data_IF_212913104058
#
_entry.id   IF_212913104058
#
_cell.length_a   1.000
_cell.length_b   1.000
_cell.length_c   1.000
_cell.angle_alpha   90.00
_cell.angle_beta   90.00
_cell.angle_gamma   90.00
#
_symmetry.space_group_name_H-M   'P 1'
#
loop_
_entity.id
_entity.type
_entity.pdbx_description
1 polymer ?
#
# COMPACT_ATOMS: atom_id res chain seq x y z
N UNK A 1 3.17 1.68 -4.83
CA UNK A 1 4.57 2.75 -5.69
C UNK A 1 5.99 2.39 -5.24
N UNK A 2 6.70 1.77 -6.58
CA UNK A 2 8.06 1.38 -6.33
C UNK A 2 8.69 2.56 -5.81
N UNK A 3 9.74 2.59 -4.82
CA UNK A 3 10.09 3.70 -4.23
C UNK A 3 11.84 3.49 -5.66
N UNK A 4 11.67 4.39 -6.33
CA UNK A 4 12.53 4.74 -7.06
C UNK A 4 14.15 4.54 -6.75
N UNK A 5 15.06 4.05 -7.61
CA UNK A 5 16.75 3.78 -6.79
C UNK A 5 16.84 4.66 -6.98
N UNK A 6 17.08 5.48 -5.35
CA UNK A 6 17.93 6.70 -5.21
C UNK A 6 19.29 7.39 -6.27
N UNK A 7 19.34 8.13 -6.89
CA UNK A 7 20.63 8.17 -7.75
C UNK A 7 21.93 8.42 -6.67
N UNK A 8 23.17 8.30 -7.50
CA UNK A 8 24.10 9.02 -6.92
C UNK A 8 24.52 10.04 -6.31
N UNK A 9 24.03 10.90 -7.07
CA UNK A 9 23.87 12.56 -6.12
C UNK A 9 23.11 12.63 -4.91
N UNK A 10 21.62 12.02 -5.54
CA UNK A 10 20.84 11.85 -4.32
C UNK A 10 20.90 11.25 -3.13
N UNK A 11 22.34 10.31 -3.41
CA UNK A 11 22.80 9.56 -1.34
C UNK A 11 24.17 10.61 -1.51
N UNK A 12 24.57 11.31 -2.48
CA UNK A 12 25.77 11.90 -1.90
C UNK A 12 25.07 13.78 -0.68
N UNK A 13 23.85 14.13 -0.59
CA UNK A 13 22.94 14.62 -0.47
C UNK A 13 22.87 14.05 1.24
N UNK A 14 23.13 13.46 1.71
CA UNK A 14 23.06 12.87 2.95
C UNK A 14 23.05 13.60 4.02
N UNK A 15 22.14 13.75 4.81
CA UNK A 15 22.71 15.09 6.32
C UNK A 15 23.76 13.93 7.20
N UNK A 16 24.46 14.32 7.54
CA UNK A 16 24.97 14.19 8.83
C UNK A 16 24.45 12.91 9.60
N UNK A 17 22.99 13.33 10.16
CA UNK A 17 22.84 12.18 10.58
C UNK A 17 21.64 11.11 9.97
N UNK A 18 21.49 10.94 8.78
CA UNK A 18 21.22 10.24 8.18
C UNK A 18 22.41 9.06 7.73
N UNK A 19 23.86 9.70 7.46
CA UNK A 19 24.72 9.23 7.22
C UNK A 19 25.63 8.53 8.48
N UNK A 20 25.52 8.87 9.39
CA UNK A 20 25.58 8.61 10.83
C UNK A 20 24.73 6.92 11.45
N UNK A 21 23.34 6.86 10.66
CA UNK A 21 22.62 6.04 10.39
C UNK A 21 23.02 5.04 9.28
N UNK A 22 23.20 5.59 8.71
CA UNK A 22 23.85 4.48 7.75
C UNK A 22 25.22 3.93 7.99
N UNK A 23 26.12 4.32 8.62
CA UNK A 23 26.82 3.33 9.02
C UNK A 23 26.77 2.67 10.67
N UNK A 24 26.02 3.08 11.33
CA UNK A 24 24.98 1.98 12.19
C UNK A 24 24.53 1.07 11.54
N UNK A 25 23.84 0.77 10.47
CA UNK A 25 23.51 -0.01 10.17
C UNK A 25 24.39 -1.69 9.30
N UNK A 26 25.82 -0.87 8.45
CA UNK A 26 26.91 -1.50 8.51
C UNK A 26 27.71 -2.16 10.12
N UNK A 27 27.48 -1.50 10.89
CA UNK A 27 27.58 -2.09 12.12
C UNK A 27 27.03 -3.01 12.60
N UNK A 28 25.42 -2.61 12.57
CA UNK A 28 24.87 -3.88 12.93
C UNK A 28 24.85 -5.09 11.71
N UNK A 29 24.92 -4.89 10.75
CA UNK A 29 25.78 -6.28 9.54
C UNK A 29 26.67 -7.01 10.64
N UNK A 30 27.66 -5.97 10.57
CA UNK A 30 28.97 -6.79 11.48
C UNK A 30 28.31 -7.33 12.04
N UNK A 31 27.68 -6.45 13.52
CA UNK A 31 27.66 -7.50 14.46
C UNK A 31 26.71 -8.88 14.54
N UNK A 32 25.88 -8.57 13.19
CA UNK A 32 24.93 -9.74 13.27
C UNK A 32 25.89 -10.79 12.72
N UNK A 33 26.99 -10.73 11.60
CA UNK A 33 27.97 -11.51 11.40
C UNK A 33 28.86 -12.16 12.36
N UNK A 34 29.08 -11.55 13.00
CA UNK A 34 29.77 -12.05 14.21
C UNK A 34 29.15 -12.91 14.87
N UNK A 35 28.19 -13.05 15.20
CA UNK A 35 26.89 -14.12 16.16
C UNK A 35 26.77 -15.04 15.09
N UNK A 36 26.12 -14.51 13.67
CA UNK A 36 25.72 -15.83 12.81
C UNK A 36 26.09 -15.68 11.86
N UNK A 37 27.20 -16.20 11.47
CA UNK A 37 28.31 -16.42 10.12
C UNK A 37 27.74 -16.13 8.95
N UNK A 38 26.50 -17.13 8.92
CA UNK A 38 25.85 -17.68 7.90
C UNK A 38 24.79 -16.29 7.25
N UNK A 39 24.31 -15.45 7.95
CA UNK A 39 23.52 -14.43 7.85
C UNK A 39 23.75 -13.86 6.48
N UNK A 40 22.73 -13.58 5.21
CA UNK A 40 22.74 -12.83 4.06
C UNK A 40 22.26 -11.89 3.84
N UNK A 41 22.63 -10.53 3.79
CA UNK A 41 22.23 -9.09 3.83
C UNK A 41 21.46 -8.90 2.55
N UNK A 42 20.14 -8.15 2.27
CA UNK A 42 20.13 -7.51 1.31
C UNK A 42 20.33 -5.50 0.88
N UNK A 43 19.24 -5.10 1.64
CA UNK A 43 19.62 -3.78 1.74
C UNK A 43 19.39 -2.81 3.54
N UNK A 44 20.33 -2.16 3.36
CA UNK A 44 20.55 -1.48 5.09
C UNK A 44 20.49 -0.22 4.87
N UNK A 45 19.09 1.09 4.46
CA UNK A 45 19.55 2.37 4.21
C UNK A 45 18.95 2.78 5.69
N UNK A 46 19.38 4.02 5.26
CA UNK A 46 18.93 4.99 7.10
C UNK A 46 17.50 5.39 5.90
N UNK A 47 16.80 5.39 7.34
CA UNK A 47 15.06 6.04 7.20
C UNK A 47 15.02 7.04 8.00
N UNK A 48 13.97 8.02 8.02
CA UNK A 48 13.33 8.85 8.84
C UNK A 48 13.73 9.12 10.35
N UNK A 49 13.31 8.03 10.78
CA UNK A 49 13.72 7.96 12.10
C UNK A 49 14.94 6.69 12.85
N UNK A 50 15.79 6.31 11.49
CA UNK A 50 16.62 5.41 11.96
C UNK A 50 17.82 4.82 10.93
N UNK A 51 17.51 3.39 10.89
CA UNK A 51 17.70 2.67 10.08
C UNK A 51 17.19 1.08 10.26
N UNK A 52 17.62 0.35 8.78
CA UNK A 52 17.19 -0.81 8.83
C UNK A 52 18.49 -1.64 8.28
N UNK A 53 18.47 -3.02 8.57
CA UNK A 53 18.77 -4.36 7.49
C UNK A 53 18.17 -5.24 7.93
N UNK A 54 17.47 -5.62 5.91
CA UNK A 54 17.12 -7.15 5.54
C UNK A 54 17.80 -7.97 5.60
N UNK A 55 17.60 -9.12 6.49
CA UNK A 55 18.46 -10.02 6.45
C UNK A 55 17.83 -11.19 6.34
N UNK A 56 18.25 -12.46 5.42
CA UNK A 56 17.88 -14.34 5.53
C UNK A 56 18.52 -14.55 6.28
N UNK A 57 18.37 -15.30 7.34
CA UNK A 57 18.60 -16.01 8.48
C UNK A 57 17.95 -16.88 8.65
N UNK A 58 18.52 -18.34 9.46
CA UNK A 58 17.48 -19.44 9.95
C UNK A 58 17.40 -19.22 10.84
N UNK A 59 17.76 -18.83 11.96
CA UNK A 59 17.31 -17.99 13.18
C UNK A 59 16.85 -16.60 13.59
N UNK A 60 15.33 -17.28 14.02
CA UNK A 60 14.54 -15.70 14.27
C UNK A 60 14.53 -14.97 15.09
N UNK A 61 15.36 -13.99 14.64
CA UNK A 61 15.69 -12.54 15.70
C UNK A 61 14.54 -12.44 15.97
N UNK A 62 14.78 -12.09 17.60
CA UNK A 62 13.74 -11.44 18.28
C UNK A 62 14.44 -10.62 19.14
N UNK A 63 13.32 -9.78 19.69
CA UNK A 63 14.50 -8.49 21.01
C UNK A 63 14.84 -9.10 21.87
N UNK A 64 15.02 -10.21 22.23
CA UNK A 64 15.57 -11.12 23.50
C UNK A 64 16.62 -11.35 22.62
N UNK A 65 17.64 -11.12 21.77
CA UNK A 65 18.51 -11.10 20.74
C UNK A 65 19.06 -9.77 20.94
N UNK A 66 18.42 -8.44 21.11
CA UNK A 66 19.18 -6.93 20.90
C UNK A 66 20.15 -7.26 21.88
N UNK A 67 20.15 -7.07 22.85
CA UNK A 67 20.87 -7.22 24.15
C UNK A 67 22.14 -7.95 23.44
N UNK A 68 22.13 -9.18 23.04
CA UNK A 68 23.46 -9.70 22.60
C UNK A 68 24.07 -9.25 21.18
N UNK A 69 23.37 -8.80 20.34
CA UNK A 69 23.49 -7.99 18.86
C UNK A 69 24.05 -6.28 19.29
N UNK A 70 23.78 -5.81 20.07
CA UNK A 70 24.42 -4.39 20.44
C UNK A 70 25.01 -4.63 21.39
N UNK A 71 25.55 -5.52 22.19
CA UNK A 71 26.89 -5.93 22.85
C UNK A 71 28.08 -5.94 21.79
N UNK A 72 27.43 -6.78 20.14
CA UNK A 72 28.35 -6.75 19.72
C UNK A 72 28.80 -5.43 18.41
N UNK A 73 28.07 -4.71 18.55
CA UNK A 73 28.09 -3.48 17.92
C UNK A 73 28.32 -2.40 18.63
N UNK A 74 28.55 -2.57 19.99
CA UNK A 74 29.38 -1.77 20.56
C UNK A 74 30.76 -2.01 20.91
N UNK A 75 31.36 -3.10 20.34
CA UNK A 75 32.55 -4.01 20.73
C UNK A 75 32.89 -3.27 18.84
N UNK A 76 31.97 -3.06 18.28
CA UNK A 76 32.75 -2.97 16.63
C UNK A 76 32.84 -1.42 16.83
N UNK A 77 32.08 -0.64 16.93
CA UNK A 77 31.93 1.02 17.60
C UNK A 77 33.59 1.52 18.60
N UNK A 78 33.95 0.51 19.42
CA UNK A 78 35.01 0.61 20.11
C UNK A 78 36.31 0.50 19.36
N UNK A 79 36.42 -0.51 18.70
CA UNK A 79 37.49 -0.85 17.96
C UNK A 79 37.66 0.17 16.79
N UNK A 80 36.43 0.59 16.41
CA UNK A 80 37.17 2.35 15.53
C UNK A 80 37.39 1.96 14.29
N UNK A 81 37.04 1.19 14.06
CA UNK A 81 38.06 1.12 12.15
C UNK A 81 37.22 1.60 11.38
N UNK A 82 38.23 2.25 10.28
CA UNK A 82 38.20 3.08 8.64
C UNK A 82 37.01 2.66 8.62
N UNK A 83 36.17 3.50 7.76
CA UNK A 83 35.34 2.92 6.85
C UNK A 83 35.54 3.64 5.54
N UNK A 84 36.13 2.91 4.42
CA UNK A 84 36.63 3.02 3.38
C UNK A 84 35.82 2.39 2.00
N UNK A 85 36.38 3.95 1.04
CA UNK A 85 35.57 3.49 -0.26
C UNK A 85 36.57 3.01 -0.86
N UNK A 86 36.01 1.92 -2.05
CA UNK A 86 36.49 1.18 -2.81
C UNK A 86 36.04 1.20 -4.37
N UNK A 87 36.04 1.36 -5.33
CA UNK A 87 35.48 1.55 -6.29
C UNK A 87 36.37 0.61 -7.17
N UNK A 88 35.24 -0.35 -7.59
CA UNK A 88 35.88 -1.20 -8.26
C UNK A 88 34.46 -1.53 -9.61
N UNK A 89 35.56 -2.56 -10.49
CA UNK A 89 34.59 -2.70 -11.99
C UNK A 89 33.00 -3.47 -11.43
N UNK A 90 32.23 -3.44 -12.17
CA UNK A 90 31.08 -4.45 -12.16
C UNK A 90 31.68 -5.95 -12.87
N UNK A 91 33.26 -6.65 -12.80
CA UNK A 91 33.27 -7.70 -13.02
C UNK A 91 33.97 -8.12 -11.72
N UNK A 92 34.87 -6.57 -11.35
CA UNK A 92 35.30 -7.84 -10.03
C UNK A 92 34.20 -7.38 -8.69
N UNK A 93 33.20 -6.81 -8.96
CA UNK A 93 32.04 -6.74 -7.55
C UNK A 93 31.26 -8.02 -7.88
N UNK A 94 31.00 -8.93 -9.13
CA UNK A 94 30.35 -9.96 -9.99
C UNK A 94 31.37 -11.31 -9.12
N UNK A 95 32.76 -10.81 -8.53
CA UNK A 95 33.10 -12.25 -8.26
C UNK A 95 33.50 -12.40 -6.73
N UNK A 96 33.88 -11.10 -6.22
CA UNK A 96 33.82 -10.46 -4.66
C UNK A 96 32.46 -11.35 -4.62
N UNK A 97 30.68 -11.09 -5.12
CA UNK A 97 29.76 -11.94 -4.89
C UNK A 97 29.65 -13.19 -5.15
N UNK A 98 30.15 -13.82 -5.93
CA UNK A 98 30.44 -15.12 -6.19
C UNK A 98 30.99 -16.24 -5.15
N UNK A 99 32.38 -15.31 -4.32
CA UNK A 99 32.94 -16.01 -3.44
C UNK A 99 32.57 -15.57 -1.93
N UNK A 100 30.72 -15.05 -1.65
CA UNK A 100 30.09 -14.96 -0.64
C UNK A 100 30.72 -13.55 0.04
N UNK A 101 31.84 -13.15 -0.57
CA UNK A 101 32.64 -11.77 -0.21
C UNK A 101 31.96 -10.89 0.52
N UNK A 102 30.74 -10.16 -0.51
CA UNK A 102 29.79 -8.81 -0.17
C UNK A 102 29.12 -9.01 0.84
N UNK A 103 28.95 -8.10 1.70
CA UNK A 103 28.36 -8.18 2.85
C UNK A 103 28.87 -9.22 4.04
N UNK A 104 30.18 -9.29 4.19
CA UNK A 104 30.41 -10.94 4.92
C UNK A 104 31.42 -10.41 5.42
N UNK A 105 32.37 -11.45 6.55
CA UNK A 105 33.10 -10.67 6.92
C UNK A 105 34.66 -11.46 6.07
N UNK A 106 34.73 -12.55 5.87
CA UNK A 106 35.33 -13.45 4.67
C UNK A 106 34.79 -13.94 3.53
N UNK A 107 35.28 -14.49 2.90
CA UNK A 107 34.71 -15.42 1.86
C UNK A 107 33.93 -16.23 2.45
N UNK A 108 33.11 -16.96 1.73
CA UNK A 108 32.13 -18.12 2.16
C UNK A 108 31.86 -18.67 0.91
N UNK A 109 31.44 -20.40 1.20
CA UNK A 109 31.00 -21.29 0.01
C UNK A 109 29.99 -20.59 -0.55
N UNK A 110 28.72 -20.11 0.21
CA UNK A 110 27.63 -19.72 -0.60
C UNK A 110 27.89 -18.24 -1.36
N UNK A 111 27.21 -17.88 -2.29
CA UNK A 111 27.63 -17.17 -2.98
C UNK A 111 26.75 -15.80 -2.38
N UNK A 112 26.75 -14.50 -2.52
CA UNK A 112 26.11 -12.93 -1.95
C UNK A 112 25.13 -12.88 -2.44
N UNK A 113 23.74 -13.74 -2.37
CA UNK A 113 22.94 -13.66 -3.00
C UNK A 113 21.98 -12.24 -3.44
N UNK A 114 21.55 -12.01 -2.30
CA UNK A 114 20.89 -10.58 -2.53
C UNK A 114 21.89 -9.42 -3.46
N UNK A 115 23.27 -9.58 -2.89
CA UNK A 115 24.12 -8.29 -3.77
C UNK A 115 24.45 -8.89 -4.91
N UNK A 116 24.26 -9.79 -5.68
CA UNK A 116 24.92 -10.27 -6.94
C UNK A 116 23.27 -9.64 -7.62
N UNK A 117 22.18 -9.75 -7.37
CA UNK A 117 21.43 -9.27 -7.85
C UNK A 117 21.22 -7.99 -8.21
N UNK A 118 21.56 -7.67 -6.93
CA UNK A 118 21.70 -5.91 -6.94
C UNK A 118 23.03 -5.25 -7.93
N UNK A 119 24.03 -6.09 -7.80
CA UNK A 119 24.74 -5.35 -8.87
C UNK A 119 24.42 -5.45 -10.51
N UNK A 120 23.26 -6.90 -10.93
CA UNK A 120 22.99 -6.87 -11.71
C UNK A 120 22.33 -5.83 -12.66
N UNK A 121 21.54 -4.97 -11.92
CA UNK A 121 20.33 -4.11 -11.94
C UNK A 121 21.12 -2.83 -11.41
N UNK A 122 22.28 -2.76 -10.97
CA UNK A 122 23.05 -1.10 -11.44
C UNK A 122 23.12 -0.66 -13.00
N UNK A 123 22.68 0.09 -13.48
CA UNK A 123 22.93 0.88 -14.58
C UNK A 123 24.25 0.72 -15.10
N UNK A 124 24.82 0.46 -16.62
CA UNK A 124 26.22 -0.07 -16.97
C UNK A 124 27.14 0.94 -16.84
N UNK A 125 26.53 2.45 -16.59
CA UNK A 125 27.54 3.81 -17.13
C UNK A 125 27.52 4.03 -15.07
N UNK A 126 26.82 3.71 -14.52
CA UNK A 126 27.07 4.12 -12.93
C UNK A 126 28.34 3.35 -12.15
N UNK A 127 28.77 3.85 -11.40
CA UNK A 127 30.10 3.50 -10.67
C UNK A 127 30.00 2.36 -9.74
N UNK A 128 30.07 1.11 -9.58
CA UNK A 128 30.49 0.90 -8.55
C UNK A 128 31.24 0.79 -7.40
N UNK A 129 30.80 1.12 -6.01
CA UNK A 129 31.68 1.18 -4.90
C UNK A 129 31.33 0.09 -3.86
N UNK A 130 32.55 -0.32 -3.18
CA UNK A 130 32.45 -1.13 -1.73
C UNK A 130 32.58 0.01 -0.75
N UNK A 131 32.56 -0.81 0.60
CA UNK A 131 32.48 -0.11 1.67
C UNK A 131 33.11 -0.82 2.82
N UNK A 132 34.59 -1.14 3.24
CA UNK A 132 34.78 -1.68 4.19
C UNK A 132 35.73 -1.08 5.35
N UNK A 133 35.12 -1.86 6.53
CA UNK A 133 35.15 -1.60 7.71
C UNK A 133 35.60 -2.57 8.76
N UNK A 134 37.24 -2.91 8.81
CA UNK A 134 37.59 -3.79 9.55
C UNK A 134 37.80 -5.60 8.19
N UNK A 135 36.98 -6.07 8.95
CA UNK A 135 37.11 -7.62 8.13
C UNK A 135 35.92 -7.22 7.21
N UNK A 136 34.45 -6.44 7.31
CA UNK A 136 33.32 -6.11 7.06
C UNK A 136 33.15 -5.49 5.48
N UNK A 137 32.94 -6.35 4.67
CA UNK A 137 33.18 -5.69 2.80
C UNK A 137 31.28 -5.73 2.65
N UNK A 138 31.01 -4.41 2.66
CA UNK A 138 29.65 -4.37 1.99
C UNK A 138 29.36 -3.64 0.29
N UNK A 139 28.59 -3.98 -0.60
CA UNK A 139 28.20 -3.24 -1.62
C UNK A 139 27.11 -2.15 -1.14
N UNK A 140 27.93 -0.62 -1.58
CA UNK A 140 27.02 0.16 -1.29
C UNK A 140 27.84 1.35 -1.72
N UNK A 141 27.27 2.30 -1.64
CA UNK A 141 27.73 3.82 -2.43
C UNK A 141 27.91 4.35 -1.67
N UNK A 142 27.65 4.86 -0.63
CA UNK A 142 27.74 5.43 0.73
C UNK A 142 27.07 6.99 0.52
N UNK A 143 27.25 8.10 1.28
CA UNK A 143 28.34 8.44 2.17
C UNK A 143 28.17 7.15 3.40
N UNK A 144 29.23 7.54 3.83
CA UNK A 144 29.40 6.84 5.40
C UNK A 144 30.18 8.11 6.40
N UNK A 145 29.96 8.08 7.55
CA UNK A 145 31.07 8.75 8.44
C UNK A 145 32.02 8.15 8.25
N UNK A 146 33.13 8.82 8.96
CA UNK A 146 34.92 8.36 9.19
C UNK A 146 35.26 7.16 9.46
N UNK A 147 34.83 6.84 11.03
CA UNK A 147 35.22 5.69 11.41
C UNK A 147 34.09 5.33 12.39
N UNK A 148 33.96 3.82 12.60
CA UNK A 148 33.20 3.03 13.60
C UNK A 148 32.88 3.77 14.81
N UNK A 149 33.69 4.34 14.92
CA UNK A 149 33.20 5.23 16.88
C UNK A 149 32.86 6.75 16.45
N UNK A 150 32.54 6.95 15.15
CA UNK A 150 32.08 8.21 15.38
C UNK A 150 30.53 7.93 15.21
N UNK A 151 29.76 6.58 15.06
CA UNK A 151 28.39 6.31 15.92
C UNK A 151 28.99 6.84 17.49
N UNK A 152 27.67 7.26 17.96
CA UNK A 152 27.49 7.85 18.79
C UNK A 152 26.64 7.06 20.05
N UNK A 153 25.26 7.32 20.18
CA UNK A 153 24.73 6.45 20.69
C UNK A 153 23.57 5.78 20.04
N UNK A 154 23.19 4.39 20.22
CA UNK A 154 22.26 3.96 19.22
C UNK A 154 21.35 2.89 20.09
N UNK A 155 20.31 2.24 19.35
CA UNK A 155 19.65 1.45 20.02
C UNK A 155 18.63 1.13 18.54
N UNK A 156 18.61 -0.73 19.03
CA UNK A 156 17.80 -1.49 18.36
C UNK A 156 16.11 -1.08 18.88
N UNK A 157 15.30 -1.50 17.94
CA UNK A 157 13.80 -1.05 18.42
C UNK A 157 12.77 -1.72 18.00
N UNK A 158 12.50 -2.68 16.87
CA UNK A 158 11.82 -3.75 16.30
C UNK A 158 12.41 -4.79 15.46
N UNK A 159 11.81 -5.80 15.21
CA UNK A 159 12.49 -6.82 14.05
C UNK A 159 10.52 -7.00 13.54
N UNK A 160 10.81 -6.69 12.38
CA UNK A 160 9.82 -7.24 11.42
C UNK A 160 10.08 -7.99 10.01
N UNK A 161 8.76 -8.46 9.68
CA UNK A 161 8.96 -9.33 8.22
C UNK A 161 8.87 -7.72 7.51
N UNK A 162 9.57 -8.68 6.16
CA UNK A 162 9.85 -7.57 4.82
C UNK A 162 9.62 -9.22 3.74
N UNK A 163 9.43 -8.65 2.53
CA UNK A 163 9.80 -9.16 1.45
C UNK A 163 11.15 -8.74 0.63
N UNK A 164 11.51 -9.38 -0.09
CA UNK A 164 12.78 -8.96 -0.64
C UNK A 164 12.05 -7.85 -2.25
N UNK A 165 12.78 -6.84 -2.31
CA UNK A 165 12.38 -5.63 -3.14
C UNK A 165 10.44 -5.33 -2.98
N UNK A 166 9.95 -5.99 -1.69
CA UNK A 166 8.60 -5.48 -1.74
C UNK A 166 7.61 -6.13 -1.98
N UNK A 167 8.21 -7.52 -2.99
CA UNK A 167 7.33 -8.00 -3.90
C UNK A 167 7.04 -9.55 -3.16
N UNK A 168 5.75 -9.71 -2.25
CA UNK A 168 4.96 -10.93 -1.28
C UNK A 168 5.83 -12.29 -2.62
N UNK A 169 6.04 -12.22 -3.68
CA UNK A 169 6.34 -13.95 -4.25
C UNK A 169 8.02 -13.83 -4.15
N UNK A 170 8.77 -12.71 -3.48
CA UNK A 170 10.02 -13.26 -3.60
C UNK A 170 10.48 -13.66 -2.04
N UNK A 171 11.83 -14.13 -1.44
CA UNK A 171 11.63 -14.33 -0.12
C UNK A 171 11.50 -13.44 0.88
N UNK A 172 10.86 -14.24 1.71
CA UNK A 172 10.68 -13.45 2.81
C UNK A 172 11.96 -12.97 4.13
N UNK A 173 12.06 -11.77 4.56
CA UNK A 173 13.53 -11.61 5.13
C UNK A 173 13.16 -10.83 6.40
N UNK A 174 13.76 -11.00 7.73
CA UNK A 174 14.13 -10.37 8.56
C UNK A 174 14.55 -8.77 8.70
N UNK A 175 13.65 -8.15 8.75
CA UNK A 175 14.23 -6.71 8.94
C UNK A 175 14.34 -6.33 10.41
N UNK A 176 15.61 -5.83 10.29
CA UNK A 176 16.07 -4.96 11.82
C UNK A 176 16.43 -4.15 12.08
N UNK A 177 15.37 -3.55 12.88
CA UNK A 177 15.22 -1.63 12.92
C UNK A 177 16.18 -1.67 14.42
N UNK A 178 16.97 0.09 13.76
CA UNK A 178 17.84 0.45 15.20
C UNK A 178 17.93 2.24 15.04
N UNK A 179 18.06 2.27 16.01
CA UNK A 179 18.04 4.66 15.48
C UNK A 179 19.44 4.73 15.99
N UNK A 180 20.07 5.83 15.53
CA UNK A 180 21.59 6.58 16.01
C UNK A 180 21.61 7.70 16.32
N UNK A 181 22.43 8.11 17.21
CA UNK A 181 22.53 9.34 17.13
C UNK A 181 23.92 10.04 17.40
N UNK A 182 24.64 11.24 17.51
CA UNK A 182 26.15 11.76 18.11
C UNK A 182 25.56 11.39 19.23
N UNK A 183 25.21 11.90 20.00
CA UNK A 183 25.20 11.92 21.56
C UNK A 183 24.06 10.68 22.39
N UNK A 184 24.73 10.49 23.89
CA UNK A 184 23.43 9.90 24.49
C UNK A 184 22.39 10.55 25.09
N UNK A 185 22.44 11.45 24.90
CA UNK A 185 21.60 13.20 25.32
C UNK A 185 20.52 12.89 23.94
N UNK A 186 20.58 12.30 23.16
CA UNK A 186 19.80 12.91 21.79
C UNK A 186 19.18 11.87 21.85
N UNK A 187 19.50 10.66 21.58
CA UNK A 187 19.21 9.23 21.68
C UNK A 187 17.85 9.67 23.12
N UNK A 188 18.25 9.39 24.14
CA UNK A 188 17.66 10.08 25.52
C UNK A 188 16.36 10.97 25.25
N UNK A 189 16.66 12.22 24.69
CA UNK A 189 15.23 13.06 24.27
C UNK A 189 15.00 12.49 23.26
N UNK A 190 15.14 11.86 22.28
CA UNK A 190 14.48 11.11 21.05
C UNK A 190 13.13 10.16 21.93
N UNK A 191 14.05 9.34 22.75
CA UNK A 191 13.19 8.17 23.26
C UNK A 191 11.80 8.87 24.61
N UNK A 192 12.07 9.66 25.35
CA UNK A 192 11.95 10.71 25.71
C UNK A 192 10.62 11.54 25.31
N UNK A 193 10.72 12.29 23.69
CA UNK A 193 10.00 12.02 22.48
C UNK A 193 8.84 11.33 22.33
N UNK A 194 9.14 10.33 21.93
CA UNK A 194 8.16 9.39 21.29
C UNK A 194 7.73 8.83 22.85
N UNK A 195 7.72 9.17 23.77
CA UNK A 195 6.48 8.33 24.60
C UNK A 195 6.13 9.68 25.37
N UNK A 196 5.89 10.70 25.15
CA UNK A 196 5.55 11.48 24.96
C UNK A 196 4.37 12.12 23.91
N UNK A 197 4.80 11.52 23.06
CA UNK A 197 3.86 11.47 21.56
C UNK A 197 2.72 10.19 22.00
N UNK A 198 2.96 8.94 22.44
CA UNK A 198 2.46 8.38 22.93
C UNK A 198 1.26 8.05 24.12
N UNK A 199 1.47 9.69 24.79
CA UNK A 199 0.87 9.54 25.93
C UNK A 199 -0.52 10.73 25.06
N UNK A 200 -0.12 11.42 23.88
CA UNK A 200 -0.87 12.55 23.11
C UNK A 200 -1.50 11.34 21.89
N UNK A 201 -1.85 10.40 21.60
CA UNK A 201 -2.21 9.02 20.77
C UNK A 201 -3.61 9.42 20.82
N UNK A 202 -4.31 9.77 19.78
CA UNK A 202 -5.76 9.68 19.89
C UNK A 202 -6.85 8.91 19.89
N UNK A 203 -6.49 7.94 19.86
CA UNK A 203 -6.96 6.25 20.41
C UNK A 203 -7.10 6.42 21.53
N UNK A 204 -6.10 6.26 22.30
CA UNK A 204 -5.64 6.48 23.72
C UNK A 204 -6.76 7.12 24.20
N UNK A 205 -6.52 8.80 24.17
CA UNK A 205 -6.98 9.43 24.62
C UNK A 205 -8.45 9.40 24.31
N UNK A 206 -9.31 9.19 22.86
CA UNK A 206 -10.18 9.17 23.05
C UNK A 206 -10.91 7.94 23.61
N UNK A 207 -10.48 7.10 23.84
CA UNK A 207 -10.66 5.57 25.06
C UNK A 207 -10.84 6.39 26.78
N UNK A 208 -9.83 7.08 26.61
CA UNK A 208 -10.03 7.48 28.36
C UNK A 208 -10.81 8.71 28.24
N UNK A 209 -11.35 9.42 27.58
CA UNK A 209 -12.03 10.44 27.50
C UNK A 209 -13.36 10.38 27.00
N UNK A 210 -13.66 9.10 26.50
CA UNK A 210 -15.02 8.70 26.18
C UNK A 210 -15.46 9.33 24.83
N UNK A 211 -14.95 9.30 23.92
CA UNK A 211 -15.35 10.43 22.58
C UNK A 211 -15.70 9.39 21.46
N UNK A 212 -14.98 8.60 21.58
CA UNK A 212 -15.70 7.16 20.35
C UNK A 212 -15.29 5.78 20.52
N UNK A 213 -16.01 5.06 19.54
CA UNK A 213 -15.62 3.51 19.70
C UNK A 213 -15.71 3.02 18.50
N UNK A 214 -14.61 1.70 18.81
CA UNK A 214 -15.24 1.62 17.15
C UNK A 214 -15.75 -0.72 17.80
N UNK A 215 -15.88 -0.84 16.83
CA UNK A 215 -17.13 -2.13 17.31
C UNK A 215 -16.91 -2.97 15.96
N UNK A 216 -16.62 -4.38 16.45
CA UNK A 216 -16.12 -5.08 15.60
C UNK A 216 -17.40 -5.75 14.51
N UNK A 217 -19.06 -5.34 14.96
CA UNK A 217 -19.74 -6.37 14.20
C UNK A 217 -20.24 -4.40 13.10
N UNK A 218 -20.30 -3.50 13.51
CA UNK A 218 -20.06 -2.43 12.55
C UNK A 218 -19.29 -2.26 11.42
N UNK A 219 -18.13 -2.69 11.89
CA UNK A 219 -16.91 -2.85 10.83
C UNK A 219 -15.75 -1.69 11.08
N UNK A 220 -14.23 -2.29 10.62
CA UNK A 220 -13.20 -1.58 10.53
C UNK A 220 -13.50 -0.17 9.85
N UNK A 221 -12.55 1.00 10.71
CA UNK A 221 -12.68 2.59 9.77
C UNK A 221 -14.15 3.36 10.30
N UNK A 222 -14.89 2.59 10.62
CA UNK A 222 -16.24 3.66 11.21
C UNK A 222 -16.64 3.76 12.69
N UNK A 223 -16.17 4.82 12.79
CA UNK A 223 -15.96 5.73 14.35
C UNK A 223 -17.22 5.38 14.51
N UNK A 224 -17.84 5.28 15.78
CA UNK A 224 -19.24 5.36 16.52
C UNK A 224 -18.45 6.77 17.85
N UNK A 225 -19.16 7.56 17.28
CA UNK A 225 -18.86 9.34 18.09
C UNK A 225 -19.99 8.91 19.30
N UNK A 226 -18.85 8.64 21.03
CA UNK A 226 -19.80 9.24 22.05
C UNK A 226 -20.58 9.96 22.43
N UNK A 227 -21.26 10.70 23.50
CA UNK A 227 -22.02 12.23 23.31
C UNK A 227 -20.89 13.15 23.83
N UNK A 228 -19.36 12.70 24.13
CA UNK A 228 -18.62 13.54 24.39
C UNK A 228 -18.34 14.15 23.05
N UNK A 229 -17.41 13.01 22.36
CA UNK A 229 -17.04 12.70 20.97
C UNK A 229 -18.16 13.41 19.99
N UNK A 230 -19.21 14.03 19.93
CA UNK A 230 -20.40 14.11 19.19
C UNK A 230 -20.59 15.57 19.50
N UNK A 231 -20.44 15.99 20.86
CA UNK A 231 -20.53 17.52 20.97
C UNK A 231 -18.91 18.19 20.62
N UNK A 232 -18.17 17.44 20.25
CA UNK A 232 -16.93 18.20 20.06
C UNK A 232 -17.39 18.21 18.22
N UNK A 233 -17.52 17.34 17.32
CA UNK A 233 -17.58 17.36 16.19
C UNK A 233 -19.07 18.56 16.11
N UNK A 234 -19.95 18.44 16.80
CA UNK A 234 -20.81 19.50 16.43
C UNK A 234 -20.60 20.82 16.59
N UNK A 235 -19.86 21.12 17.95
CA UNK A 235 -19.52 22.86 17.86
C UNK A 235 -18.43 23.45 16.51
N UNK A 236 -17.28 22.09 16.19
CA UNK A 236 -16.15 22.14 15.40
C UNK A 236 -17.57 22.60 13.78
N UNK A 237 -18.16 21.60 13.66
CA UNK A 237 -19.43 21.76 12.46
C UNK A 237 -20.18 23.37 12.56
N UNK A 238 -20.48 23.65 13.63
CA UNK A 238 -21.12 24.96 13.69
C UNK A 238 -20.21 26.19 13.34
N UNK A 239 -18.72 26.13 13.98
CA UNK A 239 -18.05 26.83 13.94
C UNK A 239 -17.44 27.19 12.22
N UNK A 240 -17.72 25.74 11.80
CA UNK A 240 -17.02 26.09 10.11
C UNK A 240 -18.38 26.46 9.10
N UNK A 241 -19.48 26.08 9.83
CA UNK A 241 -20.89 26.58 8.97
C UNK A 241 -21.11 28.19 9.41
N UNK A 242 -20.84 28.74 10.48
CA UNK A 242 -20.57 30.17 10.65
C UNK A 242 -19.42 30.90 9.29
N UNK A 243 -17.99 30.47 9.97
CA UNK A 243 -17.39 31.13 8.90
C UNK A 243 -17.71 30.84 7.49
N UNK A 244 -18.19 29.78 7.04
CA UNK A 244 -18.69 29.21 5.68
C UNK A 244 -19.80 30.67 5.28
N UNK A 245 -20.61 30.65 5.56
CA UNK A 245 -21.63 31.94 5.68
C UNK A 245 -20.74 32.83 6.04
N UNK A 246 -20.24 33.35 6.81
CA UNK A 246 -19.18 35.11 6.87
C UNK A 246 -18.61 34.91 5.31
N UNK A 247 -18.02 33.74 4.82
CA UNK A 247 -17.17 33.70 3.51
C UNK A 247 -17.87 33.75 2.22
N UNK A 248 -19.75 33.56 2.56
CA UNK A 248 -20.48 33.99 1.51
C UNK A 248 -20.97 32.80 1.02
N UNK A 249 -20.67 31.55 1.41
CA UNK A 249 -20.94 29.81 0.73
C UNK A 249 -22.37 30.07 0.78
N UNK A 250 -22.94 29.65 0.13
CA UNK A 250 -23.97 28.68 0.25
C UNK A 250 -24.24 27.19 0.04
N UNK A 251 -25.10 27.03 1.25
CA UNK A 251 -24.99 25.48 1.83
C UNK A 251 -25.77 24.66 1.08
N UNK A 252 -25.58 23.38 0.45
CA UNK A 252 -26.04 22.16 -0.36
C UNK A 252 -26.54 21.21 0.64
N UNK A 253 -27.26 20.12 -0.03
CA UNK A 253 -27.01 18.78 0.39
C UNK A 253 -27.23 17.56 -0.54
N UNK A 254 -26.31 16.87 -0.82
CA UNK A 254 -26.21 16.02 -1.95
C UNK A 254 -27.11 14.56 -1.51
N UNK A 255 -27.21 13.60 -2.16
CA UNK A 255 -27.32 12.28 -1.73
C UNK A 255 -26.11 11.58 -1.45
N UNK A 256 -26.00 10.30 -0.78
CA UNK A 256 -24.63 9.64 -1.15
C UNK A 256 -24.61 8.42 -1.57
N UNK A 257 -25.43 8.04 -2.34
CA UNK A 257 -25.26 7.30 -3.45
C UNK A 257 -25.62 7.52 -4.70
N UNK A 258 -25.35 7.55 -6.00
CA UNK A 258 -25.40 8.04 -7.58
C UNK A 258 -24.96 6.97 -8.21
N UNK A 259 -25.57 6.86 -9.44
CA UNK A 259 -25.10 6.08 -10.80
C UNK A 259 -24.02 5.89 -11.05
N UNK A 260 -23.40 5.30 -11.80
CA UNK A 260 -22.17 4.60 -12.59
C UNK A 260 -21.73 5.73 -13.67
N UNK A 261 -22.92 6.38 -14.15
CA UNK A 261 -22.97 7.13 -15.03
C UNK A 261 -22.45 8.38 -14.78
N UNK A 262 -22.78 8.38 -13.28
CA UNK A 262 -22.25 9.96 -12.53
C UNK A 262 -20.62 9.92 -12.85
N UNK A 263 -19.98 8.85 -12.19
CA UNK A 263 -18.46 8.98 -12.08
C UNK A 263 -17.79 8.62 -13.59
N UNK A 264 -18.25 7.89 -13.97
CA UNK A 264 -18.10 7.63 -15.59
C UNK A 264 -17.91 9.18 -16.46
N UNK A 265 -18.69 9.88 -16.36
CA UNK A 265 -18.88 11.65 -16.85
C UNK A 265 -17.96 12.44 -15.88
N UNK A 266 -17.57 12.26 -14.62
CA UNK A 266 -17.04 12.70 -13.72
C UNK A 266 -15.20 12.52 -13.86
N UNK A 267 -15.21 11.15 -14.81
CA UNK A 267 -13.73 10.86 -14.94
C UNK A 267 -13.20 10.27 -13.09
N UNK A 268 -14.03 10.10 -12.44
CA UNK A 268 -13.28 9.58 -11.15
C UNK A 268 -13.68 7.82 -11.20
N UNK A 269 -14.08 7.03 -12.15
CA UNK A 269 -14.20 5.62 -11.86
C UNK A 269 -13.18 5.30 -12.61
N UNK A 270 -12.57 6.03 -13.45
CA UNK A 270 -11.35 5.15 -14.48
C UNK A 270 -9.93 5.18 -13.61
N UNK A 271 -9.78 6.30 -12.58
CA UNK A 271 -8.86 6.59 -11.59
C UNK A 271 -8.93 5.97 -10.49
N UNK A 272 -10.56 6.10 -9.67
CA UNK A 272 -10.32 5.56 -8.20
C UNK A 272 -11.29 4.58 -8.03
N UNK A 273 -11.55 3.83 -9.08
CA UNK A 273 -12.48 2.66 -8.57
C UNK A 273 -11.78 1.46 -7.41
N UNK A 274 -10.54 0.98 -7.68
CA UNK A 274 -9.96 0.76 -6.20
C UNK A 274 -10.32 1.25 -5.07
N UNK A 275 -10.51 2.63 -5.08
CA UNK A 275 -10.44 3.66 -3.66
C UNK A 275 -12.52 3.94 -3.11
N UNK A 276 -12.92 3.19 -3.99
CA UNK A 276 -14.34 3.70 -4.19
C UNK A 276 -15.28 2.29 -3.57
N UNK A 277 -16.08 1.88 -2.66
CA UNK A 277 -16.78 1.14 -2.44
C UNK A 277 -17.37 0.03 -3.85
N UNK A 278 -17.23 -1.07 -4.06
CA UNK A 278 -17.88 -1.68 -5.04
C UNK A 278 -19.32 -1.59 -5.35
N UNK A 279 -19.70 -1.65 -6.32
CA UNK A 279 -21.15 -0.95 -6.50
C UNK A 279 -22.74 -2.01 -6.12
N UNK A 280 -23.32 -1.20 -5.85
CA UNK A 280 -24.80 -1.69 -5.67
C UNK A 280 -25.13 -1.72 -6.85
N UNK A 281 -25.69 -3.18 -7.00
CA UNK A 281 -26.87 -3.26 -8.51
C UNK A 281 -27.98 -3.61 -8.42
N UNK A 282 -29.19 -2.43 -8.67
CA UNK A 282 -30.24 -2.32 -8.47
C UNK A 282 -30.92 -3.21 -9.71
N UNK A 283 -32.01 -4.24 -9.56
CA UNK A 283 -32.27 -5.30 -10.42
C UNK A 283 -33.43 -5.06 -10.09
N UNK A 284 -34.09 -3.97 -11.27
CA UNK A 284 -35.59 -3.48 -11.79
C UNK A 284 -36.59 -4.73 -12.04
N UNK A 285 -38.18 -4.81 -11.95
CA UNK A 285 -38.56 -6.03 -12.42
C UNK A 285 -38.79 -6.29 -13.54
N UNK A 286 -38.25 -5.07 -15.00
CA UNK A 286 -37.91 -5.55 -16.05
C UNK A 286 -37.19 -5.92 -16.19
N UNK A 287 -36.13 -5.92 -15.38
CA UNK A 287 -34.66 -6.72 -15.81
C UNK A 287 -34.49 -7.90 -15.30
N UNK A 288 -35.22 -8.11 -13.91
CA UNK A 288 -35.23 -9.89 -13.28
C UNK A 288 -35.34 -10.82 -14.04
N UNK A 289 -36.45 -10.76 -14.98
CA UNK A 289 -36.49 -11.83 -16.26
C UNK A 289 -35.42 -11.95 -16.75
N UNK A 290 -34.86 -11.20 -17.56
CA UNK A 290 -33.69 -11.34 -18.06
C UNK A 290 -32.50 -11.48 -17.08
N UNK A 291 -32.15 -11.34 -16.25
CA UNK A 291 -31.37 -11.63 -15.06
C UNK A 291 -31.64 -13.57 -14.97
N UNK A 292 -32.69 -13.71 -14.67
CA UNK A 292 -32.80 -15.31 -14.21
C UNK A 292 -32.40 -15.91 -15.59
N UNK A 293 -32.98 -15.37 -16.81
CA UNK A 293 -32.46 -16.59 -18.09
C UNK A 293 -30.85 -16.85 -18.05
N UNK A 294 -30.87 -15.96 -17.99
CA UNK A 294 -29.19 -15.63 -18.45
C UNK A 294 -28.44 -16.53 -17.06
N UNK A 295 -28.33 -16.40 -16.16
CA UNK A 295 -28.48 -17.05 -14.94
C UNK A 295 -29.04 -18.38 -14.96
N UNK A 296 -29.76 -19.04 -15.27
CA UNK A 296 -30.57 -20.41 -15.61
C UNK A 296 -29.32 -20.67 -16.76
N UNK A 297 -29.02 -19.97 -17.52
CA UNK A 297 -28.18 -20.11 -18.97
C UNK A 297 -26.58 -20.81 -18.41
N UNK A 298 -26.38 -19.89 -17.55
CA UNK A 298 -24.79 -19.86 -17.14
C UNK A 298 -24.87 -21.19 -16.10
N UNK A 299 -26.08 -21.49 -15.00
CA UNK A 299 -25.87 -22.43 -14.32
C UNK A 299 -26.17 -23.44 -15.11
N UNK A 300 -26.71 -23.74 -16.30
CA UNK A 300 -26.53 -24.89 -17.16
C UNK A 300 -25.31 -25.44 -17.63
N UNK A 301 -24.59 -24.36 -18.19
CA UNK A 301 -22.97 -24.82 -19.10
C UNK A 301 -22.54 -25.23 -17.82
N UNK A 302 -22.52 -24.45 -16.56
CA UNK A 302 -21.49 -25.04 -15.76
C UNK A 302 -21.69 -26.78 -15.33
N UNK A 303 -22.72 -26.81 -15.09
CA UNK A 303 -23.27 -27.82 -14.43
C UNK A 303 -23.41 -28.96 -15.21
N UNK A 304 -23.15 -28.80 -16.37
CA UNK A 304 -23.41 -30.14 -17.60
C UNK A 304 -22.31 -30.33 -18.69
N UNK A 305 -21.26 -29.16 -18.63
CA UNK A 305 -20.12 -29.39 -19.67
C UNK A 305 -21.08 -29.14 -20.98
N UNK A 306 -20.31 -28.96 -22.17
CA UNK A 306 -20.38 -28.78 -23.32
C UNK A 306 -21.38 -30.31 -24.05
N UNK A 307 -21.93 -30.93 -23.34
CA UNK A 307 -21.80 -32.54 -23.88
C UNK A 307 -23.47 -33.29 -24.09
N UNK A 308 -24.45 -32.30 -23.49
CA UNK A 308 -25.56 -32.67 -23.20
C UNK A 308 -26.62 -31.72 -23.58
N UNK A 309 -26.93 -31.65 -25.09
CA UNK A 309 -27.62 -30.36 -25.73
C UNK A 309 -28.49 -30.83 -26.68
N UNK A 310 -28.89 -32.01 -26.81
CA UNK A 310 -29.70 -32.68 -28.00
C UNK A 310 -31.04 -32.82 -27.69
N UNK A 311 -31.04 -32.97 -25.96
CA UNK A 311 -32.53 -33.51 -25.72
C UNK A 311 -33.40 -32.31 -25.47
N UNK A 312 -33.08 -31.12 -24.63
CA UNK A 312 -33.51 -29.72 -24.41
C UNK A 312 -33.82 -29.13 -25.42
N UNK A 313 -33.30 -29.35 -27.31
CA UNK A 313 -33.25 -28.84 -27.89
C UNK A 313 -34.66 -28.98 -28.51
N UNK A 314 -35.13 -30.15 -28.19
CA UNK A 314 -36.47 -30.92 -28.18
C UNK A 314 -37.82 -30.37 -28.12
N UNK A 315 -37.79 -30.07 -26.78
CA UNK A 315 -38.32 -29.79 -25.61
C UNK A 315 -38.86 -27.61 -26.04
N UNK A 316 -37.74 -26.91 -26.23
CA UNK A 316 -37.62 -25.87 -26.38
C UNK A 316 -38.08 -25.03 -27.79
N UNK A 317 -38.54 -25.67 -28.78
CA UNK A 317 -38.64 -25.71 -30.26
C UNK A 317 -40.60 -25.78 -29.64
N UNK A 318 -40.82 -26.39 -28.72
CA UNK A 318 -42.72 -26.47 -28.65
C UNK A 318 -43.21 -24.74 -28.11
N UNK A 319 -42.42 -24.31 -28.12
CA UNK A 319 -43.30 -22.51 -28.39
C UNK A 319 -43.55 -22.01 -27.30
N UNK A 320 -43.30 -20.79 -26.54
CA UNK A 320 -43.82 -19.76 -26.47
C UNK A 320 -42.79 -18.67 -25.90
N UNK A 321 -42.43 -17.96 -26.82
CA UNK A 321 -41.57 -16.67 -26.24
C UNK A 321 -42.20 -15.31 -27.40
N UNK A 322 -43.31 -14.56 -26.52
CA UNK A 322 -43.68 -13.61 -27.71
C UNK A 322 -42.77 -12.33 -26.88
N UNK A 323 -43.04 -11.39 -28.21
CA UNK A 323 -42.76 -9.90 -28.19
C UNK A 323 -41.28 -9.06 -28.02
N UNK A 324 -40.71 -8.92 -29.47
CA UNK A 324 -38.87 -8.54 -29.66
C UNK A 324 -39.34 -6.55 -29.75
N UNK A 325 -38.45 -6.14 -28.92
CA UNK A 325 -38.06 -4.87 -29.45
C UNK A 325 -36.96 -4.46 -28.90
N UNK A 326 -35.80 -5.31 -29.81
CA UNK A 326 -34.50 -4.68 -30.58
C UNK A 326 -34.03 -5.66 -31.28
N UNK A 327 -34.38 -5.23 -33.07
CA UNK A 327 -33.63 -6.59 -33.47
C UNK A 327 -32.44 -6.68 -33.27
N UNK A 328 -31.17 -5.50 -33.10
CA UNK A 328 -30.04 -5.55 -32.96
C UNK A 328 -29.11 -5.58 -31.80
N UNK A 329 -30.05 -6.09 -30.99
CA UNK A 329 -29.73 -6.94 -29.59
C UNK A 329 -30.05 -7.98 -29.13
N UNK A 330 -30.99 -8.46 -29.77
CA UNK A 330 -31.90 -9.62 -29.42
C UNK A 330 -30.47 -11.11 -30.40
N UNK A 331 -30.05 -10.18 -31.60
CA UNK A 331 -29.52 -11.51 -32.74
C UNK A 331 -28.07 -11.54 -32.00
N UNK A 332 -27.00 -10.74 -30.99
CA UNK A 332 -26.04 -10.46 -30.24
C UNK A 332 -26.41 -11.57 -29.25
N UNK A 333 -27.53 -11.13 -28.53
CA UNK A 333 -27.88 -11.70 -27.06
C UNK A 333 -27.98 -13.45 -27.70
N UNK A 334 -28.77 -13.77 -28.76
CA UNK A 334 -29.10 -15.17 -29.35
C UNK A 334 -27.63 -16.22 -29.94
N UNK A 335 -26.61 -15.29 -30.00
CA UNK A 335 -25.19 -15.95 -30.53
C UNK A 335 -24.61 -15.98 -29.37
N UNK A 336 -24.68 -15.40 -28.48
CA UNK A 336 -24.01 -15.34 -27.24
C UNK A 336 -24.47 -16.88 -27.09
N UNK A 337 -25.69 -17.14 -26.67
CA UNK A 337 -26.45 -18.10 -26.21
C UNK A 337 -25.94 -18.94 -26.48
N UNK A 338 -26.46 -19.10 -28.27
CA UNK A 338 -25.77 -20.14 -29.21
C UNK A 338 -24.35 -20.81 -29.33
N UNK A 339 -23.35 -19.89 -28.66
CA UNK A 339 -21.88 -20.15 -28.62
C UNK A 339 -21.56 -20.76 -27.68
N UNK A 340 -22.10 -20.40 -26.66
CA UNK A 340 -22.66 -20.93 -25.23
C UNK A 340 -22.99 -22.34 -25.33
N UNK A 341 -23.83 -22.73 -25.89
CA UNK A 341 -24.58 -23.86 -26.69
C UNK A 341 -23.75 -24.82 -27.24
N UNK A 342 -22.05 -24.38 -27.83
CA UNK A 342 -20.96 -24.95 -28.33
C UNK A 342 -19.93 -25.63 -27.24
N UNK A 343 -19.95 -25.18 -26.06
CA UNK A 343 -19.36 -24.81 -25.12
C UNK A 343 -17.63 -23.84 -25.15
N UNK A 344 -17.71 -22.83 -25.90
CA UNK A 344 -16.51 -21.73 -26.13
C UNK A 344 -17.12 -21.11 -24.80
N UNK A 345 -15.85 -21.21 -24.52
CA UNK A 345 -15.44 -20.57 -22.96
C UNK A 345 -15.53 -18.61 -22.97
N UNK A 346 -15.09 -18.51 -24.39
CA UNK A 346 -15.09 -16.97 -24.48
C UNK A 346 -16.54 -16.16 -24.44
N UNK A 347 -17.45 -17.00 -24.87
CA UNK A 347 -19.18 -16.75 -25.12
C UNK A 347 -19.27 -17.07 -23.70
N UNK A 348 -19.32 -17.97 -22.71
CA UNK A 348 -19.07 -17.99 -21.26
C UNK A 348 -19.26 -16.76 -20.34
N UNK A 349 -18.15 -16.41 -21.00
CA UNK A 349 -17.24 -15.04 -20.45
C UNK A 349 -18.68 -13.95 -20.67
N UNK A 350 -18.52 -13.72 -22.14
CA UNK A 350 -19.50 -12.68 -22.71
C UNK A 350 -20.60 -12.68 -21.98
N UNK A 351 -21.53 -14.12 -21.77
CA UNK A 351 -22.79 -14.19 -21.03
C UNK A 351 -22.78 -13.97 -19.79
N UNK A 352 -21.17 -14.05 -18.50
CA UNK A 352 -21.39 -13.71 -17.82
C UNK A 352 -21.20 -12.12 -17.64
N UNK A 353 -20.47 -11.47 -18.59
CA UNK A 353 -20.19 -10.38 -18.25
C UNK A 353 -21.38 -9.35 -18.88
N UNK A 354 -22.38 -10.32 -19.78
CA UNK A 354 -23.68 -9.26 -19.89
C UNK A 354 -24.63 -9.77 -18.72
N UNK A 355 -24.63 -10.58 -18.02
CA UNK A 355 -25.36 -10.92 -16.94
C UNK A 355 -25.65 -9.91 -15.76
N UNK A 356 -23.99 -9.65 -15.21
CA UNK A 356 -23.27 -9.00 -14.42
C UNK A 356 -23.57 -7.08 -14.90
N UNK A 357 -23.72 -6.47 -16.61
CA UNK A 357 -24.56 -5.65 -16.82
C UNK A 357 -25.58 -5.23 -16.69
N UNK A 358 -26.62 -6.57 -16.56
CA UNK A 358 -27.92 -6.29 -15.88
C UNK A 358 -28.40 -5.49 -14.97
N UNK A 359 -29.06 -4.29 -14.93
CA UNK A 359 -29.66 -3.75 -13.80
C UNK A 359 -28.34 -2.50 -13.37
N UNK A 360 -29.14 -1.09 -12.98
CA UNK A 360 -28.58 0.13 -12.87
C UNK A 360 -27.32 -0.18 -11.51
N UNK A 361 -26.27 0.41 -11.91
CA UNK A 361 -25.31 0.38 -10.91
C UNK A 361 -24.92 1.21 -10.22
N UNK A 362 -24.96 1.32 -8.81
CA UNK A 362 -25.05 2.71 -7.87
C UNK A 362 -23.34 2.66 -6.91
N UNK A 363 -23.12 3.79 -6.81
CA UNK A 363 -21.63 3.41 -5.81
C UNK A 363 -22.54 4.22 -4.55
N UNK A 364 -21.54 4.33 -3.22
CA UNK A 364 -21.48 5.35 -2.66
C UNK A 364 -20.65 6.37 -3.07
N UNK A 365 -21.13 7.39 -2.57
CA UNK A 365 -20.12 8.59 -3.16
C UNK A 365 -18.72 8.66 -2.14
N UNK A 366 -17.20 8.58 -3.56
CA UNK A 366 -16.34 8.94 -2.89
C UNK A 366 -15.88 10.41 -2.27
N UNK A 367 -16.64 11.08 -2.91
CA UNK A 367 -16.56 12.73 -3.30
C UNK A 367 -17.79 13.61 -3.47
N UNK A 368 -17.74 14.91 -3.11
CA UNK A 368 -18.83 15.44 -3.51
C UNK A 368 -19.29 16.20 -4.63
N UNK A 369 -18.01 16.43 -5.27
CA UNK A 369 -17.91 17.37 -6.31
C UNK A 369 -18.39 17.00 -7.52
N UNK A 370 -18.88 15.85 -7.91
CA UNK A 370 -19.81 15.03 -8.97
C UNK A 370 -21.27 15.71 -8.85
N UNK A 371 -22.18 15.72 -7.39
CA UNK A 371 -22.78 16.42 -6.86
C UNK A 371 -23.06 17.52 -7.35
N UNK A 372 -21.92 18.39 -6.51
CA UNK A 372 -21.80 20.15 -6.96
C UNK A 372 -22.09 20.47 -8.38
N UNK A 373 -21.70 19.75 -9.17
CA UNK A 373 -21.40 19.77 -10.65
C UNK A 373 -22.55 19.85 -10.77
N UNK A 374 -23.93 18.59 -10.52
CA UNK A 374 -25.38 18.99 -10.63
C UNK A 374 -25.65 19.88 -10.23
N UNK A 375 -26.00 20.63 -9.19
CA UNK A 375 -26.92 21.48 -8.35
C UNK A 375 -26.32 22.73 -8.83
N UNK A 376 -25.17 23.10 -9.83
CA UNK A 376 -24.33 24.10 -10.51
C UNK A 376 -25.20 24.22 -11.59
N UNK A 377 -25.19 23.12 -12.58
CA UNK A 377 -26.24 22.92 -13.57
C UNK A 377 -27.76 23.07 -13.42
N UNK A 378 -28.08 23.60 -12.62
CA UNK A 378 -29.74 22.59 -12.34
C UNK A 378 -30.33 23.86 -12.61
N UNK A 379 -29.23 25.19 -12.69
CA UNK A 379 -30.20 26.42 -12.94
C UNK A 379 -28.98 27.27 -13.37
N UNK A 380 -29.74 27.86 -14.37
CA UNK A 380 -29.03 28.76 -15.22
C UNK A 380 -28.57 30.05 -14.61
N UNK A 381 -27.19 30.43 -14.68
CA UNK A 381 -25.95 31.62 -14.28
C UNK A 381 -25.91 32.62 -15.37
N UNK A 382 -26.01 33.77 -14.86
CA UNK A 382 -25.16 34.74 -15.60
C UNK A 382 -23.92 35.14 -14.64
N UNK A 383 -23.05 35.85 -15.38
CA UNK A 383 -21.47 36.00 -14.70
C UNK A 383 -21.40 37.37 -13.93
N UNK A 384 -22.58 37.72 -13.64
CA UNK A 384 -23.00 38.19 -12.46
C UNK A 384 -22.98 38.07 -10.82
N UNK A 385 -23.86 36.55 -11.36
CA UNK A 385 -23.87 35.43 -10.39
C UNK A 385 -22.39 34.99 -9.26
N UNK A 386 -21.69 35.10 -10.46
CA UNK A 386 -20.29 34.76 -9.80
C UNK A 386 -19.73 35.77 -9.07
N UNK A 387 -18.52 35.50 -8.15
CA UNK A 387 -18.23 33.90 -7.87
C UNK A 387 -19.34 33.60 -7.19
N UNK A 388 -19.73 32.12 -7.10
CA UNK A 388 -20.83 31.00 -6.59
C UNK A 388 -19.87 30.36 -5.91
N UNK A 389 -20.08 30.41 -4.66
CA UNK A 389 -19.37 29.02 -3.81
C UNK A 389 -20.25 28.25 -3.07
N UNK A 390 -20.66 26.86 -3.38
CA UNK A 390 -21.00 25.65 -3.03
C UNK A 390 -20.63 25.21 -1.65
N UNK A 391 -21.07 24.64 -0.46
CA UNK A 391 -20.54 24.30 1.20
C UNK A 391 -21.27 23.13 1.19
N UNK A 392 -20.93 21.81 1.41
CA UNK A 392 -21.33 20.44 2.39
C UNK A 392 -20.33 20.10 3.14
N UNK A 393 -21.16 19.54 4.33
CA UNK A 393 -20.44 18.47 5.00
C UNK A 393 -21.64 17.15 4.10
N UNK A 394 -20.30 16.47 3.79
CA UNK A 394 -20.66 15.60 2.99
C UNK A 394 -19.88 14.35 3.09
N UNK A 395 -20.84 13.24 3.63
CA UNK A 395 -20.26 12.49 4.14
C UNK A 395 -20.57 11.09 2.71
N UNK A 396 -18.20 11.06 2.81
CA UNK A 396 -18.19 10.55 1.55
C UNK A 396 -17.50 9.15 1.95
N UNK A 397 -17.08 8.33 0.98
CA UNK A 397 -17.24 7.01 1.86
C UNK A 397 -16.05 6.05 0.73
N UNK A 398 -14.73 5.93 1.60
CA UNK A 398 -13.44 5.27 0.80
C UNK A 398 -13.34 3.70 0.73
N UNK A 399 -13.15 3.07 -0.13
CA UNK A 399 -12.57 1.93 0.44
C UNK A 399 -11.20 1.73 0.73
N UNK A 400 -10.94 2.05 1.87
CA UNK A 400 -9.10 2.47 2.16
C UNK A 400 -8.85 0.64 2.34
N UNK A 401 -7.84 0.48 2.25
CA UNK A 401 -6.83 -1.36 2.16
C UNK A 401 -6.92 -1.35 4.10
N UNK A 402 -7.25 -2.10 4.41
CA UNK A 402 -7.95 -2.63 5.73
C UNK A 402 -6.24 -2.17 7.02
N UNK A 403 -5.36 -2.36 6.23
CA UNK A 403 -3.78 -2.03 6.55
C UNK A 403 -3.50 -0.56 6.94
N UNK A 404 -4.34 0.47 6.34
CA UNK A 404 -4.10 1.81 6.46
C UNK A 404 -5.59 2.07 7.01
N UNK A 405 -5.98 1.59 7.77
CA UNK A 405 -7.19 1.81 8.70
C UNK A 405 -6.81 2.12 10.26
N UNK A 406 -7.03 3.28 10.73
CA UNK A 406 -6.01 3.72 12.02
C UNK A 406 -7.02 4.59 12.57
N UNK A 407 -8.15 3.90 13.35
CA UNK A 407 -8.84 4.59 14.11
C UNK A 407 -9.51 6.37 13.30
N UNK A 408 -9.41 7.13 14.50
CA UNK A 408 -9.84 8.21 13.67
C UNK A 408 -9.07 9.38 12.87
N UNK A 409 -8.36 7.97 11.98
CA UNK A 409 -8.39 8.24 10.19
C UNK A 409 -8.04 6.70 9.99
#
# INVERSE_FOLDING_TARGET
>A
MSEERKTLEQREQMTDLERLRHSASHVLATAILKIWPEAQFAAGPPVENGFYYDVDLPHRISPDDFEKIEAEMKKEIKANHPFERVEVSRDEALALGKKGRLAALSERPEPSKFKLDIIENIPPDEKISLYRSGDFIDLCAGPHVMRTGNIGAFKLTIVASAYYKGDEKNPQLQRVYGTAFKTKKELDDYFAMLEEAKKRDHRKLGRELELFVFDEDVGPGLPMFLPRGAAIAEELEKLAKETEFAAGYQRVRTPHIARESLYKKSGHLPYYAESMFPPMTLIEDKDKKQLEKANAIIAHFENYGGEVWERVLDEAKSGNLSDPTTKGDLLTQLELVRGAERADEAKLRELKEFAASIGDRYYLKAMNCPHHHKLFAAIPRSYRDLPLRLAEYGTDYRYEKSGELFGLM
#
